data_IF_490939589929
#
_entry.id   IF_490939589929
#
_cell.length_a   1.000
_cell.length_b   1.000
_cell.length_c   1.000
_cell.angle_alpha   90.00
_cell.angle_beta   90.00
_cell.angle_gamma   90.00
#
_symmetry.space_group_name_H-M   'P 1'
#
loop_
_entity.id
_entity.type
_entity.pdbx_description
1 polymer ?
#
# COMPACT_ATOMS: atom_id res chain seq x y z
N UNK A 1 46.27 -45.17 -9.17
CA UNK A 1 46.18 -43.66 -7.93
C UNK A 1 46.05 -42.27 -8.66
N UNK A 2 45.35 -41.39 -9.32
CA UNK A 2 44.38 -41.14 -8.72
C UNK A 2 43.17 -40.31 -9.43
N UNK A 3 42.42 -41.38 -10.18
CA UNK A 3 41.43 -40.70 -11.33
C UNK A 3 40.66 -41.93 -10.77
N UNK A 4 39.46 -42.13 -10.21
CA UNK A 4 37.80 -41.95 -9.89
C UNK A 4 37.42 -41.70 -9.12
N UNK A 5 36.03 -41.14 -8.78
CA UNK A 5 35.09 -40.79 -8.28
C UNK A 5 35.16 -39.37 -7.29
N UNK A 6 33.86 -38.48 -7.57
CA UNK A 6 32.12 -38.58 -7.76
C UNK A 6 31.96 -37.52 -8.30
N UNK A 7 31.81 -37.76 -9.24
CA UNK A 7 29.72 -37.71 -9.39
C UNK A 7 28.94 -36.39 -9.44
N UNK A 8 29.09 -35.57 -10.72
CA UNK A 8 28.50 -34.47 -10.29
C UNK A 8 27.49 -34.86 -11.63
N UNK A 9 26.34 -35.82 -10.60
CA UNK A 9 24.80 -35.68 -10.91
C UNK A 9 24.49 -34.36 -11.09
N UNK A 10 24.17 -33.64 -12.42
CA UNK A 10 24.08 -33.02 -12.25
C UNK A 10 21.92 -33.24 -12.72
N UNK A 11 21.73 -33.25 -11.49
CA UNK A 11 20.28 -33.55 -11.53
C UNK A 11 19.66 -32.58 -11.94
N UNK A 12 18.72 -33.03 -13.16
CA UNK A 12 17.69 -33.30 -13.87
C UNK A 12 16.80 -33.09 -13.36
N UNK A 13 16.67 -32.26 -12.50
CA UNK A 13 15.21 -31.80 -11.57
C UNK A 13 15.08 -30.56 -11.04
N UNK A 14 15.88 -29.73 -11.22
CA UNK A 14 15.33 -28.11 -10.68
C UNK A 14 14.55 -27.62 -12.27
N UNK A 15 14.32 -28.28 -13.19
CA UNK A 15 13.18 -28.09 -14.29
C UNK A 15 12.41 -28.75 -14.10
N UNK A 16 11.64 -28.84 -12.78
CA UNK A 16 10.11 -28.52 -12.17
C UNK A 16 10.30 -28.10 -11.15
N UNK A 17 10.65 -26.60 -11.08
CA UNK A 17 9.76 -25.46 -10.34
C UNK A 17 8.67 -25.01 -11.03
N UNK A 18 7.64 -26.15 -10.52
CA UNK A 18 6.34 -25.80 -10.85
C UNK A 18 5.57 -24.41 -10.63
N UNK A 19 5.51 -23.74 -10.86
CA UNK A 19 4.73 -22.02 -10.44
C UNK A 19 4.22 -22.49 -9.56
N UNK A 20 4.23 -22.75 -8.46
CA UNK A 20 2.78 -22.72 -7.02
C UNK A 20 2.16 -21.37 -7.65
N UNK A 21 1.10 -22.03 -7.71
CA UNK A 21 0.07 -20.97 -7.98
C UNK A 21 -0.40 -20.47 -6.79
N UNK A 22 -0.32 -19.08 -6.69
CA UNK A 22 -0.80 -18.35 -5.61
C UNK A 22 -2.54 -18.46 -5.54
N UNK A 23 -2.49 -18.56 -3.98
CA UNK A 23 -4.03 -18.82 -3.53
C UNK A 23 -5.27 -17.64 -4.35
N UNK A 24 -6.60 -17.50 -4.45
CA UNK A 24 -7.20 -16.70 -5.28
C UNK A 24 -7.10 -15.52 -3.93
N UNK A 25 -6.95 -15.52 -2.45
CA UNK A 25 -7.28 -14.64 -2.24
C UNK A 25 -5.98 -13.72 -2.53
N UNK A 26 -4.85 -14.03 -2.65
CA UNK A 26 -3.81 -13.30 -2.92
C UNK A 26 -3.74 -12.19 -4.26
N UNK A 27 -4.55 -12.56 -5.13
CA UNK A 27 -5.03 -11.87 -6.12
C UNK A 27 -5.32 -10.66 -5.53
N UNK A 28 -6.64 -11.10 -5.13
CA UNK A 28 -7.51 -9.97 -3.91
C UNK A 28 -6.72 -8.89 -3.77
N UNK A 29 -5.92 -9.54 -2.73
CA UNK A 29 -4.89 -8.61 -2.57
C UNK A 29 -4.13 -7.61 -3.10
N UNK A 30 -3.95 -8.43 -4.15
CA UNK A 30 -3.07 -7.41 -4.81
C UNK A 30 -3.75 -6.34 -5.88
N UNK A 31 -4.73 -6.96 -5.90
CA UNK A 31 -5.74 -5.65 -6.96
C UNK A 31 -6.21 -4.70 -6.21
N UNK A 32 -6.40 -4.64 -4.97
CA UNK A 32 -6.65 -3.65 -3.88
C UNK A 32 -5.53 -2.68 -3.44
N UNK A 33 -4.05 -3.72 -3.28
CA UNK A 33 -2.89 -2.51 -2.96
C UNK A 33 -2.76 -2.12 -4.20
N UNK A 34 -3.00 -1.98 -5.32
CA UNK A 34 -2.54 -1.56 -6.43
C UNK A 34 -3.51 -0.44 -6.77
N UNK A 35 -4.90 -0.47 -6.35
CA UNK A 35 -5.69 0.82 -6.44
C UNK A 35 -5.39 1.57 -5.32
N UNK A 36 -5.29 1.20 -4.05
CA UNK A 36 -4.83 1.98 -2.98
C UNK A 36 -3.49 2.59 -3.00
N UNK A 37 -2.22 2.34 -3.68
CA UNK A 37 -1.00 2.66 -3.89
C UNK A 37 -1.39 3.57 -5.35
N UNK A 38 -1.87 3.77 -6.82
CA UNK A 38 -2.72 4.36 -7.11
C UNK A 38 -3.38 5.68 -6.29
N UNK A 39 -4.33 5.53 -5.57
CA UNK A 39 -4.88 6.36 -4.67
C UNK A 39 -3.88 7.52 -3.89
N UNK A 40 -2.80 6.87 -3.22
CA UNK A 40 -1.48 7.56 -2.32
C UNK A 40 -0.67 8.13 -3.58
N UNK A 41 -0.55 7.92 -4.76
CA UNK A 41 0.17 8.96 -5.63
C UNK A 41 -0.39 10.10 -6.42
N UNK A 42 -2.05 10.06 -5.47
CA UNK A 42 -2.45 11.23 -5.60
C UNK A 42 -2.33 12.09 -5.02
N UNK A 43 -2.11 12.03 -3.82
CA UNK A 43 -1.49 12.82 -2.39
C UNK A 43 0.24 13.34 -3.57
N UNK A 44 1.18 12.20 -3.92
CA UNK A 44 2.41 12.33 -4.31
C UNK A 44 2.36 13.28 -4.86
N UNK A 45 1.88 13.28 -6.20
CA UNK A 45 1.79 14.05 -7.39
C UNK A 45 1.24 15.71 -7.17
N UNK A 46 0.17 15.60 -6.04
CA UNK A 46 -0.66 17.21 -6.14
C UNK A 46 -0.57 18.00 -4.91
N UNK A 47 -0.30 17.72 -3.81
CA UNK A 47 -0.24 17.94 -2.64
C UNK A 47 0.17 19.36 -2.61
N UNK A 48 1.58 19.61 -3.25
CA UNK A 48 2.41 20.50 -3.12
C UNK A 48 1.37 21.65 -3.98
N UNK A 49 0.93 21.19 -5.22
CA UNK A 49 -0.13 22.35 -5.86
C UNK A 49 -1.37 22.59 -5.33
N UNK A 50 -1.59 21.81 -4.22
CA UNK A 50 -2.74 22.04 -3.58
C UNK A 50 -1.83 23.10 -2.06
N UNK A 51 -0.90 22.95 -1.70
CA UNK A 51 -0.33 24.11 -0.47
C UNK A 51 -0.61 25.23 -1.55
N UNK A 52 0.16 25.21 -2.97
CA UNK A 52 0.06 26.54 -3.70
C UNK A 52 -1.06 27.49 -3.96
N UNK A 53 -2.04 26.49 -4.18
CA UNK A 53 -3.08 27.18 -4.60
C UNK A 53 -4.39 27.58 -3.30
N UNK A 54 -3.50 28.08 -2.05
CA UNK A 54 -4.23 28.06 -1.21
C UNK A 54 -3.00 29.53 -0.70
N UNK A 55 -1.99 29.83 -0.97
CA UNK A 55 -1.49 30.72 -1.36
C UNK A 55 -0.26 30.77 -0.12
N UNK A 56 0.05 29.47 0.56
CA UNK A 56 0.99 29.19 1.99
C UNK A 56 2.44 28.88 1.34
N UNK A 57 3.22 29.11 2.02
CA UNK A 57 4.80 29.00 1.54
C UNK A 57 4.90 26.95 0.83
N UNK A 58 5.29 27.05 0.24
CA UNK A 58 6.07 25.31 -0.05
C UNK A 58 6.66 24.93 1.37
N UNK A 59 7.30 25.63 2.07
CA UNK A 59 7.68 25.18 3.21
C UNK A 59 6.74 24.16 4.35
N UNK A 60 5.64 24.66 4.26
CA UNK A 60 4.41 24.25 4.64
C UNK A 60 4.08 22.64 4.04
N UNK A 61 4.28 22.47 2.49
CA UNK A 61 4.03 21.15 1.97
C UNK A 61 5.80 20.13 2.13
N UNK A 62 6.56 20.43 2.32
CA UNK A 62 7.41 19.53 2.61
C UNK A 62 7.56 19.77 4.04
N UNK A 63 7.43 20.74 5.57
CA UNK A 63 7.38 19.83 6.38
C UNK A 63 5.62 18.74 6.84
N UNK A 64 4.66 19.50 5.71
CA UNK A 64 3.97 18.03 5.94
C UNK A 64 3.88 16.86 5.90
N UNK A 65 4.60 17.03 4.35
CA UNK A 65 5.22 15.51 4.20
C UNK A 65 6.26 15.02 5.45
N UNK A 66 6.83 15.73 5.70
CA UNK A 66 8.68 15.31 6.49
C UNK A 66 7.69 15.06 7.99
N UNK A 67 6.66 15.51 8.65
CA UNK A 67 5.79 14.65 9.45
C UNK A 67 4.93 13.57 9.33
N UNK A 68 4.78 13.75 7.98
CA UNK A 68 3.74 12.43 7.79
C UNK A 68 5.11 10.85 7.58
N UNK A 69 6.16 11.62 7.12
CA UNK A 69 7.07 10.14 6.86
C UNK A 69 7.51 9.72 8.70
N UNK A 70 7.70 10.91 9.50
CA UNK A 70 8.05 10.82 11.19
C UNK A 70 7.11 9.48 11.84
N UNK A 71 5.56 10.41 11.23
CA UNK A 71 4.59 9.42 11.85
C UNK A 71 4.38 8.06 11.40
N UNK A 72 4.91 7.67 9.98
CA UNK A 72 5.01 6.39 9.38
C UNK A 72 6.31 5.52 9.71
N UNK A 73 7.68 6.11 10.07
CA UNK A 73 8.79 5.33 10.82
C UNK A 73 8.12 5.66 12.43
N UNK A 74 7.33 5.81 13.09
CA UNK A 74 6.78 5.48 14.36
C UNK A 74 5.96 4.50 14.35
N UNK A 75 4.61 4.46 13.58
CA UNK A 75 3.79 3.65 13.50
C UNK A 75 4.51 2.35 12.61
N UNK A 76 5.93 2.03 11.88
CA UNK A 76 6.06 0.83 11.87
C UNK A 76 6.87 0.43 12.96
N UNK A 77 7.57 0.94 13.94
CA UNK A 77 8.61 0.92 14.75
C UNK A 77 7.34 0.40 15.86
N UNK A 78 6.41 0.33 16.23
CA UNK A 78 5.16 -0.20 16.85
C UNK A 78 4.24 -1.35 16.40
N UNK A 79 5.00 -1.96 15.06
CA UNK A 79 3.90 -2.37 14.25
C UNK A 79 4.31 -3.65 14.92
N UNK A 80 4.81 -4.24 16.07
CA UNK A 80 4.66 -5.72 16.27
C UNK A 80 3.82 -5.75 17.82
N UNK A 81 3.37 -4.46 18.50
CA UNK A 81 2.38 -4.16 18.96
C UNK A 81 1.12 -4.17 18.36
N UNK A 82 1.31 -3.35 17.43
CA UNK A 82 -0.02 -3.79 16.67
C UNK A 82 -0.54 -4.94 16.04
N UNK A 83 0.75 -5.63 15.68
CA UNK A 83 -0.31 -6.86 15.33
C UNK A 83 -0.49 -8.38 16.43
N UNK A 84 0.06 -7.81 17.49
CA UNK A 84 -0.41 -8.54 19.02
C UNK A 84 -1.62 -8.70 19.08
N UNK A 85 -2.39 -7.20 18.50
CA UNK A 85 -4.00 -6.99 19.26
C UNK A 85 -4.60 -6.84 18.36
N UNK A 86 -4.54 -7.03 16.97
CA UNK A 86 -5.08 -6.53 15.96
C UNK A 86 -4.71 -7.64 14.59
N UNK A 87 -5.72 -8.30 13.99
CA UNK A 87 -5.48 -8.99 12.92
C UNK A 87 -5.32 -8.38 11.92
N UNK A 88 -3.79 -8.46 10.68
CA UNK A 88 -3.66 -7.79 9.81
C UNK A 88 -4.65 -7.40 8.65
N UNK A 89 -5.52 -8.10 8.41
CA UNK A 89 -6.63 -7.98 7.26
C UNK A 89 -7.05 -6.52 8.32
N UNK A 90 -7.83 -6.57 8.85
CA UNK A 90 -8.36 -5.46 10.00
C UNK A 90 -7.30 -4.27 10.13
N UNK A 91 -6.11 -4.47 9.79
CA UNK A 91 -4.73 -3.25 10.47
C UNK A 91 -4.95 -3.12 8.71
N UNK A 92 -5.48 -3.68 8.08
CA UNK A 92 -5.43 -3.15 6.50
C UNK A 92 -6.20 -2.41 5.96
N UNK A 93 -7.32 -3.09 6.24
CA UNK A 93 -9.04 -2.50 5.71
C UNK A 93 -8.64 -0.70 6.39
N UNK A 94 -8.26 -0.87 7.98
CA UNK A 94 -8.34 0.36 8.67
C UNK A 94 -7.62 1.55 7.85
N UNK A 95 -6.66 0.78 7.22
CA UNK A 95 -4.94 1.80 6.67
C UNK A 95 -5.59 2.13 5.50
N UNK A 96 -6.37 1.49 4.59
CA UNK A 96 -6.60 2.19 3.63
C UNK A 96 -8.24 3.26 4.06
N UNK A 97 -9.00 2.50 4.72
CA UNK A 97 -10.00 3.79 5.69
C UNK A 97 -9.41 5.13 5.75
N UNK A 98 -8.47 5.05 6.32
CA UNK A 98 -7.95 6.24 6.95
C UNK A 98 -7.19 6.88 6.39
N UNK A 99 -6.94 6.62 5.00
CA UNK A 99 -5.93 6.89 3.75
C UNK A 99 -6.98 7.67 3.06
N UNK A 100 -8.35 7.08 2.77
CA UNK A 100 -9.42 7.95 2.13
C UNK A 100 -9.93 9.18 3.05
N UNK A 101 -10.30 9.13 4.54
CA UNK A 101 -10.20 9.93 5.28
C UNK A 101 -9.73 11.08 4.67
N UNK A 102 -8.24 10.94 4.97
CA UNK A 102 -7.31 11.92 4.74
C UNK A 102 -7.04 12.75 3.45
N UNK A 103 -7.54 12.12 2.59
CA UNK A 103 -7.73 12.35 1.23
C UNK A 103 -9.15 13.17 0.63
N UNK A 104 -10.20 12.88 1.62
CA UNK A 104 -11.34 13.70 1.11
C UNK A 104 -10.89 15.17 2.30
N UNK A 105 -10.52 14.71 3.49
CA UNK A 105 -10.29 15.92 4.12
C UNK A 105 -9.27 16.84 3.42
N UNK A 106 -8.00 16.96 2.68
CA UNK A 106 -7.20 17.67 2.18
C UNK A 106 -8.13 17.98 0.94
N UNK A 107 -9.35 17.39 -0.12
CA UNK A 107 -10.14 17.73 -0.96
C UNK A 107 -10.65 19.09 -0.59
N UNK A 108 -10.99 19.17 0.59
CA UNK A 108 -12.12 19.95 1.34
C UNK A 108 -11.75 21.19 2.24
N UNK A 109 -10.09 20.73 2.71
CA UNK A 109 -9.67 21.73 3.84
C UNK A 109 -8.37 22.69 2.75
N UNK A 110 -8.84 23.90 3.60
CA UNK A 110 -7.32 24.71 2.86
C UNK A 110 -6.96 25.17 4.06
N UNK A 111 -7.44 24.68 5.60
CA UNK A 111 -6.70 25.29 6.94
C UNK A 111 -5.76 24.42 7.64
N UNK A 112 -4.41 24.91 7.18
CA UNK A 112 -3.29 24.65 7.80
C UNK A 112 -2.98 23.26 8.74
N UNK A 113 -3.87 24.20 10.58
CA UNK A 113 -3.85 22.87 11.19
C UNK A 113 -4.37 21.90 10.95
N UNK A 114 -5.68 21.94 10.19
CA UNK A 114 -6.69 20.66 9.87
C UNK A 114 -5.25 20.16 8.69
N UNK A 115 -4.40 20.48 8.14
CA UNK A 115 -3.86 19.69 6.85
C UNK A 115 -2.64 19.19 7.59
N UNK A 116 -2.60 19.60 8.93
CA UNK A 116 -0.64 19.36 9.72
C UNK A 116 -1.62 17.89 10.82
N UNK A 117 -2.83 18.31 11.27
CA UNK A 117 -3.09 17.15 11.78
C UNK A 117 -3.52 15.89 11.11
N UNK A 118 -4.03 16.67 9.66
CA UNK A 118 -4.79 15.31 9.49
C UNK A 118 -4.00 14.11 8.93
N UNK A 119 -2.44 14.81 8.47
CA UNK A 119 -1.56 14.03 7.75
C UNK A 119 -0.84 13.27 8.88
N UNK A 120 -1.32 13.09 10.43
CA UNK A 120 -0.68 12.33 11.24
C UNK A 120 -1.24 10.72 10.82
N UNK A 121 -2.19 10.72 9.93
CA UNK A 121 -3.07 9.84 9.89
C UNK A 121 -2.30 8.49 8.43
N UNK A 122 -1.14 9.42 8.16
CA UNK A 122 -0.06 8.98 6.95
C UNK A 122 0.36 8.16 7.28
N UNK A 123 0.83 7.90 8.67
CA UNK A 123 1.90 6.86 9.18
C UNK A 123 0.74 5.55 9.12
N UNK A 124 -0.65 5.87 9.74
CA UNK A 124 -1.23 4.49 9.51
C UNK A 124 -1.52 4.16 7.54
N UNK A 125 -1.88 5.51 6.77
CA UNK A 125 -1.95 4.85 5.49
C UNK A 125 -1.16 4.02 4.76
N UNK A 126 0.30 4.69 5.17
CA UNK A 126 1.02 3.67 4.20
C UNK A 126 2.31 2.55 5.43
N UNK A 127 2.60 2.81 6.62
CA UNK A 127 2.94 2.32 7.33
C UNK A 127 2.44 1.00 7.79
N UNK A 128 1.11 0.80 8.47
CA UNK A 128 0.63 0.25 8.78
C UNK A 128 -0.07 -0.70 7.60
N UNK A 129 -0.58 -0.05 6.64
CA UNK A 129 -0.64 -0.79 5.42
C UNK A 129 0.31 -1.88 4.87
N UNK A 130 1.51 -1.27 4.51
CA UNK A 130 2.48 -2.06 3.65
C UNK A 130 2.49 -3.10 4.90
N UNK A 131 2.86 -2.99 6.14
CA UNK A 131 3.28 -4.31 6.97
C UNK A 131 2.31 -5.24 7.07
N UNK A 132 1.05 -4.47 7.12
CA UNK A 132 -0.24 -5.89 7.33
C UNK A 132 -0.02 -6.87 5.96
N UNK A 133 0.10 -6.13 4.73
CA UNK A 133 0.69 -7.08 3.47
C UNK A 133 1.82 -8.12 3.82
N UNK A 134 2.96 -7.54 4.21
CA UNK A 134 3.84 -8.24 4.28
C UNK A 134 3.54 -9.50 5.60
N UNK A 135 2.90 -8.87 6.37
CA UNK A 135 2.31 -9.63 7.50
C UNK A 135 1.45 -11.02 7.03
N UNK A 136 0.38 -10.46 6.33
CA UNK A 136 -0.49 -11.25 5.64
C UNK A 136 -0.01 -12.40 4.45
N UNK A 137 1.16 -11.94 3.78
CA UNK A 137 2.21 -13.13 3.12
C UNK A 137 2.98 -14.15 4.26
N UNK A 138 3.58 -13.46 5.20
CA UNK A 138 4.54 -13.99 5.86
C UNK A 138 3.25 -15.30 7.20
N UNK A 139 1.48 -14.92 6.98
CA UNK A 139 0.69 -16.02 7.65
C UNK A 139 0.27 -16.72 6.96
N UNK A 140 -0.30 -16.58 5.32
CA UNK A 140 -0.85 -17.01 4.55
C UNK A 140 -0.39 -17.88 3.43
N UNK A 141 0.62 -17.95 3.40
CA UNK A 141 1.54 -18.13 2.29
C UNK A 141 2.89 -19.01 2.90
N UNK A 142 3.13 -20.60 2.23
CA UNK A 142 4.04 -21.00 2.31
C UNK A 142 5.33 -20.37 2.13
N UNK A 143 6.83 -20.69 3.43
CA UNK A 143 7.99 -20.19 3.36
C UNK A 143 8.50 -19.89 1.55
N UNK A 144 8.30 -21.30 0.74
CA UNK A 144 9.45 -21.07 -0.44
C UNK A 144 8.47 -20.29 -1.40
N UNK A 145 7.16 -19.58 -1.16
CA UNK A 145 6.83 -18.59 -2.43
C UNK A 145 6.61 -17.18 -1.49
N UNK A 146 7.11 -17.18 -0.34
CA UNK A 146 6.79 -15.78 0.37
C UNK A 146 7.73 -14.45 -0.08
N UNK A 147 9.19 -14.79 -0.85
CA UNK A 147 10.08 -13.98 -1.79
C UNK A 147 9.22 -13.69 -2.66
N UNK A 148 8.67 -14.92 -3.87
CA UNK A 148 7.81 -14.42 -4.96
C UNK A 148 6.73 -13.74 -4.76
N UNK A 149 5.72 -13.76 -3.56
CA UNK A 149 4.89 -13.20 -3.34
C UNK A 149 5.25 -11.19 -2.85
N UNK A 150 6.50 -11.03 -2.38
CA UNK A 150 6.71 -10.14 -1.95
C UNK A 150 7.27 -9.33 -3.38
N UNK A 151 7.75 -9.82 -4.32
CA UNK A 151 8.04 -9.13 -5.25
C UNK A 151 7.12 -9.18 -6.12
N UNK A 152 6.04 -9.95 -6.57
CA UNK A 152 4.63 -9.83 -6.96
C UNK A 152 4.08 -8.34 -6.44
N UNK A 153 4.36 -8.48 -5.25
CA UNK A 153 3.44 -7.22 -4.47
C UNK A 153 4.07 -6.25 -4.75
N UNK A 154 5.29 -5.87 -4.60
CA UNK A 154 6.06 -4.61 -5.07
C UNK A 154 5.89 -4.12 -6.13
N UNK A 155 5.60 -5.26 -7.54
CA UNK A 155 5.72 -5.46 -8.84
C UNK A 155 4.24 -4.10 -9.06
N UNK A 156 2.92 -4.78 -8.69
CA UNK A 156 1.76 -4.47 -8.29
C UNK A 156 1.66 -2.82 -7.76
N UNK A 157 1.67 -3.01 -6.77
CA UNK A 157 1.41 -2.12 -6.24
C UNK A 157 2.26 -0.94 -6.11
N UNK A 158 3.87 -0.75 -6.02
CA UNK A 158 4.75 0.28 -5.86
C UNK A 158 5.11 0.67 -7.52
N UNK A 159 5.07 -0.53 -8.52
CA UNK A 159 5.51 -0.27 -10.49
C UNK A 159 3.83 0.07 -10.56
N UNK A 160 2.82 -0.59 -11.15
CA UNK A 160 1.76 -0.60 -11.65
C UNK A 160 0.95 0.53 -10.95
N UNK A 161 0.50 0.61 -10.06
CA UNK A 161 0.04 1.13 -8.91
C UNK A 161 0.58 2.32 -8.66
N UNK A 162 1.57 2.92 -9.29
CA UNK A 162 2.30 4.14 -8.96
C UNK A 162 2.25 4.79 -10.65
N UNK A 163 2.30 4.05 -11.43
CA UNK A 163 1.97 4.56 -12.89
C UNK A 163 1.03 5.29 -13.19
N UNK A 164 -0.27 4.12 -13.01
CA UNK A 164 -1.84 4.42 -13.26
C UNK A 164 -2.04 5.30 -12.06
N UNK A 165 -2.04 5.55 -10.70
CA UNK A 165 -1.51 6.69 -10.34
C UNK A 165 -1.38 8.00 -10.92
N UNK A 166 -0.21 8.37 -11.04
CA UNK A 166 0.41 9.29 -11.20
C UNK A 166 -0.22 9.73 -12.86
N UNK A 167 -0.58 8.81 -14.14
CA UNK A 167 -0.96 9.00 -14.97
C UNK A 167 -2.48 9.67 -14.79
N UNK A 168 -3.06 8.86 -13.79
CA UNK A 168 -4.95 9.27 -13.97
C UNK A 168 -5.11 10.58 -12.99
N UNK A 169 -4.04 10.47 -11.77
CA UNK A 169 -4.18 12.29 -11.42
C UNK A 169 -3.94 13.47 -12.01
N UNK A 170 -2.93 13.45 -13.15
CA UNK A 170 -2.75 14.58 -14.19
C UNK A 170 -4.26 14.40 -14.87
N UNK A 171 -4.80 13.22 -15.53
CA UNK A 171 -5.77 13.22 -16.61
C UNK A 171 -7.43 14.34 -15.42
N UNK A 172 -6.85 13.70 -14.34
CA UNK A 172 -8.01 14.44 -13.26
C UNK A 172 -7.56 15.79 -13.04
N UNK A 173 -6.49 16.24 -12.90
CA UNK A 173 -6.02 17.41 -12.75
C UNK A 173 -7.04 18.31 -14.48
N UNK A 174 -6.25 18.04 -15.19
CA UNK A 174 -6.37 18.99 -16.18
C UNK A 174 -8.00 19.11 -16.40
N UNK A 175 -9.10 17.86 -16.07
CA UNK A 175 -10.75 18.02 -16.34
C UNK A 175 -11.13 18.73 -15.39
N UNK A 176 -10.80 18.63 -13.75
CA UNK A 176 -11.06 18.85 -12.89
C UNK A 176 -10.73 19.80 -11.61
N UNK A 177 -9.90 19.91 -11.96
CA UNK A 177 -8.79 20.61 -10.91
C UNK A 177 -7.86 20.14 -9.69
N UNK A 178 -7.24 20.75 -8.86
CA UNK A 178 -6.82 19.81 -7.78
C UNK A 178 -7.67 19.34 -6.77
N UNK A 179 -9.09 19.98 -6.35
CA UNK A 179 -9.61 19.50 -4.98
C UNK A 179 -10.45 17.82 -5.80
N UNK A 180 -10.61 17.47 -7.45
CA UNK A 180 -11.06 16.41 -7.81
C UNK A 180 -10.13 15.01 -7.39
N UNK A 181 -8.78 15.27 -7.80
CA UNK A 181 -7.71 14.60 -7.09
C UNK A 181 -7.72 14.28 -6.05
N UNK A 182 -8.11 14.92 -4.81
CA UNK A 182 -8.06 14.42 -4.20
C UNK A 182 -9.47 13.61 -3.13
N UNK A 183 -10.60 13.55 -4.19
CA UNK A 183 -12.07 13.33 -3.75
C UNK A 183 -11.81 12.11 -4.66
N UNK A 184 -11.40 11.80 -5.83
CA UNK A 184 -11.06 10.46 -6.73
C UNK A 184 -10.25 9.73 -6.12
N UNK A 185 -9.08 10.27 -5.26
CA UNK A 185 -8.16 9.31 -4.51
C UNK A 185 -8.67 8.80 -3.09
N UNK A 186 -9.33 9.65 -2.37
CA UNK A 186 -10.62 9.10 -1.36
C UNK A 186 -11.28 8.07 -1.83
N UNK A 187 -12.15 7.79 -2.86
CA UNK A 187 -12.83 7.12 -3.68
C UNK A 187 -12.19 5.95 -3.66
N UNK A 188 -11.21 5.85 -4.31
CA UNK A 188 -10.42 4.64 -4.82
C UNK A 188 -9.64 4.31 -3.49
N UNK A 189 -9.18 4.57 -2.66
CA UNK A 189 -8.87 4.43 -0.95
C UNK A 189 -10.07 3.52 -0.42
N UNK A 190 -11.33 4.59 -0.52
CA UNK A 190 -12.45 3.63 -0.32
C UNK A 190 -12.81 1.95 -0.97
N UNK A 191 -12.68 2.24 -2.08
CA UNK A 191 -13.21 1.11 -2.92
C UNK A 191 -11.98 -0.17 -2.66
N UNK A 192 -10.73 0.40 -2.73
CA UNK A 192 -10.02 -0.56 -1.78
C UNK A 192 -10.26 -1.17 -0.96
N UNK A 193 -10.18 -0.27 0.15
CA UNK A 193 -11.01 -1.06 1.27
C UNK A 193 -12.30 -2.19 1.30
N UNK A 194 -12.83 -1.56 0.55
CA UNK A 194 -14.42 -2.34 0.04
C UNK A 194 -13.61 -3.89 -0.38
N UNK A 195 -12.51 -3.81 -1.19
CA UNK A 195 -12.26 -5.21 -2.20
C UNK A 195 -11.74 -6.07 -0.86
N UNK A 196 -10.56 -5.38 -0.34
CA UNK A 196 -10.20 -6.11 1.12
C UNK A 196 -11.07 -6.48 2.30
N UNK A 197 -12.45 -5.73 2.26
CA UNK A 197 -13.44 -6.33 3.29
C UNK A 197 -14.30 -7.12 2.49
N UNK A 198 -14.85 -7.48 1.46
CA UNK A 198 -15.57 -8.46 0.89
C UNK A 198 -14.63 -9.86 0.77
N UNK A 199 -13.23 -9.51 0.27
CA UNK A 199 -12.54 -10.86 -0.38
C UNK A 199 -11.90 -11.11 1.64
N UNK A 200 -12.14 -10.54 2.89
CA UNK A 200 -11.57 -10.82 3.95
C UNK A 200 -13.03 -11.99 4.66
N UNK A 201 -14.14 -12.08 4.09
CA UNK A 201 -14.86 -13.08 4.42
C UNK A 201 -14.16 -14.39 4.00
N UNK A 202 -13.80 -14.22 2.88
CA UNK A 202 -12.71 -15.34 2.56
C UNK A 202 -11.27 -15.83 3.27
N UNK A 203 -10.54 -14.56 3.53
CA UNK A 203 -9.45 -14.85 4.66
C UNK A 203 -9.70 -15.14 5.55
N UNK A 204 -10.68 -14.56 6.40
CA UNK A 204 -10.88 -15.17 8.17
C UNK A 204 -10.77 -16.95 8.08
N UNK A 205 -11.61 -17.13 6.80
CA UNK A 205 -12.03 -18.78 6.58
C UNK A 205 -10.69 -19.71 6.80
N UNK A 206 -9.68 -19.38 6.45
CA UNK A 206 -8.58 -20.19 5.93
C UNK A 206 -6.82 -20.52 7.17
N UNK A 207 -7.65 -20.48 8.18
CA UNK A 207 -6.75 -20.94 9.39
C UNK A 207 -7.56 -20.27 10.68
N UNK A 208 -8.37 -21.11 11.46
CA UNK A 208 -8.52 -21.16 12.79
C UNK A 208 -7.84 -22.48 12.90
#
# INVERSE_FOLDING_TARGET
>A
MFFLRLGVGFGKDDRKKGSEAFPVFFYFILVAVTFYFASFKFFGSFFNIKIDETGYSQFHAGAIWGFGILCEVFVMFYAGSIFRKYKAVNVLILSMFLGAVRLFVVAFSVNLVILYAINLLHGFAFGAYHLSVLRLIQLKLPEKIRLKAQSRYSEMSFGLGAIIGSVMSGIIYDIAGVNAIFTMGGLLAVFSSIIVFLGGKKLKTSNQ
#
